data_IF_678420601024
#
_entry.id   IF_678420601024
#
_cell.length_a   1.000
_cell.length_b   1.000
_cell.length_c   1.000
_cell.angle_alpha   90.00
_cell.angle_beta   90.00
_cell.angle_gamma   90.00
#
_symmetry.space_group_name_H-M   'P 1'
#
loop_
_entity.id
_entity.type
_entity.pdbx_description
1 polymer ?
#
# COMPACT_ATOMS: atom_id res chain seq x y z
N UNK A 1 8.51 29.22 6.80
CA UNK A 1 9.51 29.39 6.61
C UNK A 1 9.54 30.61 5.49
N UNK A 2 8.44 30.65 3.81
CA UNK A 2 8.44 31.50 3.45
C UNK A 2 8.21 33.28 4.29
N UNK A 3 7.29 33.58 5.34
CA UNK A 3 7.69 34.27 5.80
C UNK A 3 8.52 35.19 6.56
N UNK A 4 9.22 34.32 7.01
CA UNK A 4 10.54 34.67 7.76
C UNK A 4 11.34 35.13 6.80
N UNK A 5 11.69 34.25 5.92
CA UNK A 5 13.37 34.34 4.62
C UNK A 5 13.12 35.36 4.08
N UNK A 6 11.94 35.45 3.47
CA UNK A 6 11.01 35.94 2.51
C UNK A 6 11.38 35.57 1.23
N UNK A 7 11.88 34.21 1.20
CA UNK A 7 12.10 33.39 0.47
C UNK A 7 11.00 32.36 -0.24
N UNK A 8 10.90 31.84 -1.39
CA UNK A 8 9.75 30.76 -2.04
C UNK A 8 10.33 29.36 -1.38
N UNK A 9 9.80 28.75 -1.23
CA UNK A 9 10.23 27.52 -0.26
C UNK A 9 11.23 26.75 -1.58
N UNK A 10 10.88 26.55 -2.91
CA UNK A 10 11.80 26.55 -3.77
C UNK A 10 13.08 26.62 -3.42
N UNK A 11 13.24 27.93 -3.63
CA UNK A 11 14.28 28.73 -3.87
C UNK A 11 15.33 29.07 -2.56
N UNK A 12 14.78 28.86 -1.57
CA UNK A 12 15.44 28.73 0.11
C UNK A 12 16.02 27.21 0.21
N UNK A 13 14.96 26.18 -0.08
CA UNK A 13 15.90 24.60 -0.04
C UNK A 13 16.96 24.58 -1.23
N UNK A 14 17.11 25.01 -2.46
CA UNK A 14 18.15 25.04 -3.48
C UNK A 14 19.27 26.12 -3.04
N UNK A 15 18.83 27.00 -2.61
CA UNK A 15 20.03 27.76 -2.02
C UNK A 15 20.97 27.69 -0.56
N UNK A 16 20.12 26.99 0.19
CA UNK A 16 20.52 26.85 1.61
C UNK A 16 21.42 24.82 1.90
N UNK A 17 20.45 24.34 0.59
CA UNK A 17 20.39 22.72 0.99
C UNK A 17 21.03 21.86 -0.03
N UNK A 18 20.19 22.30 -1.52
CA UNK A 18 20.51 21.27 -2.41
C UNK A 18 22.10 21.61 -3.04
N UNK A 19 22.17 23.07 -3.36
CA UNK A 19 23.13 23.63 -4.43
C UNK A 19 24.73 23.11 -3.25
N UNK A 20 24.60 23.61 -1.69
CA UNK A 20 25.90 23.16 -0.65
C UNK A 20 26.17 21.91 -0.70
N UNK A 21 24.76 21.17 -1.13
CA UNK A 21 25.09 19.55 -0.72
C UNK A 21 25.52 19.01 -2.33
N UNK A 22 25.89 19.88 -3.16
CA UNK A 22 26.08 19.72 -4.67
C UNK A 22 25.02 18.86 -5.03
N UNK A 23 23.62 18.93 -4.82
CA UNK A 23 22.36 17.90 -5.59
C UNK A 23 21.81 18.55 -6.28
N UNK A 24 22.23 18.64 -7.29
CA UNK A 24 22.01 19.13 -8.94
C UNK A 24 20.56 18.91 -8.86
N UNK A 25 20.44 17.60 -8.88
CA UNK A 25 19.16 16.90 -9.97
C UNK A 25 17.80 16.70 -8.75
N UNK A 26 18.13 17.55 -7.86
CA UNK A 26 17.30 17.84 -6.72
C UNK A 26 16.58 18.98 -6.33
N UNK A 27 15.38 19.11 -6.61
CA UNK A 27 14.05 20.34 -6.87
C UNK A 27 12.75 19.80 -5.83
N UNK A 28 11.91 21.09 -5.71
CA UNK A 28 10.78 20.99 -5.36
C UNK A 28 9.33 21.65 -6.66
N UNK A 29 8.63 20.57 -6.11
CA UNK A 29 7.84 20.66 -6.88
C UNK A 29 5.91 20.84 -6.26
N UNK A 30 5.20 22.01 -6.57
CA UNK A 30 3.76 21.93 -5.64
C UNK A 30 2.83 20.98 -5.74
N UNK A 31 2.49 20.46 -7.38
CA UNK A 31 1.56 19.22 -7.50
C UNK A 31 2.05 18.05 -8.12
N UNK A 32 1.47 17.38 -8.05
CA UNK A 32 1.70 15.79 -8.85
C UNK A 32 1.49 16.09 -10.35
N UNK A 33 0.74 17.28 -10.72
CA UNK A 33 0.40 17.41 -12.16
C UNK A 33 2.24 17.49 -12.66
N UNK A 34 2.88 17.82 -12.03
CA UNK A 34 4.14 18.29 -12.53
C UNK A 34 5.15 16.91 -12.63
N UNK A 35 4.96 16.16 -11.45
CA UNK A 35 5.74 14.94 -11.50
C UNK A 35 5.07 13.88 -12.73
N UNK A 36 3.73 14.03 -13.04
CA UNK A 36 3.14 13.31 -14.38
C UNK A 36 3.98 13.61 -15.31
N UNK A 37 3.81 15.01 -15.36
CA UNK A 37 4.44 15.47 -16.68
C UNK A 37 6.07 16.11 -17.06
N UNK A 38 5.78 15.38 -16.22
CA UNK A 38 8.05 15.34 -16.41
C UNK A 38 8.36 14.24 -16.68
N UNK A 39 9.08 14.24 -18.02
CA UNK A 39 9.59 12.43 -18.20
C UNK A 39 10.77 11.91 -18.19
N UNK A 40 11.63 13.34 -17.07
CA UNK A 40 12.67 12.62 -16.64
C UNK A 40 12.34 11.83 -15.35
N UNK A 41 11.49 12.12 -14.89
CA UNK A 41 10.46 10.91 -13.56
C UNK A 41 9.83 9.55 -14.16
N UNK A 42 10.59 8.46 -13.50
CA UNK A 42 9.70 7.30 -14.07
C UNK A 42 8.57 7.44 -14.07
N UNK A 43 7.55 6.57 -14.58
CA UNK A 43 5.96 6.57 -14.45
C UNK A 43 6.20 5.89 -13.20
N UNK A 44 4.90 6.19 -12.04
CA UNK A 44 5.03 5.31 -11.48
C UNK A 44 3.71 4.23 -11.63
N UNK A 45 3.66 2.95 -10.17
CA UNK A 45 3.12 2.00 -10.59
C UNK A 45 2.28 1.37 -9.23
N UNK A 46 1.40 0.71 -9.60
CA UNK A 46 0.73 -0.16 -8.77
C UNK A 46 1.04 -1.72 -8.92
N UNK A 47 0.67 -2.67 -8.45
CA UNK A 47 0.90 -4.12 -8.28
C UNK A 47 -0.44 -4.83 -8.01
N UNK A 48 -0.61 -5.58 -9.51
CA UNK A 48 -1.58 -6.40 -9.75
C UNK A 48 -1.22 -7.97 -9.99
N UNK A 49 -1.83 -8.47 -9.00
CA UNK A 49 -1.04 -10.39 -9.29
C UNK A 49 0.09 -10.54 -9.45
N UNK A 50 1.28 -9.56 -8.86
CA UNK A 50 2.86 -9.45 -9.02
C UNK A 50 3.01 -8.75 -10.28
N UNK A 51 2.18 -8.12 -11.03
CA UNK A 51 2.38 -7.22 -12.18
C UNK A 51 2.26 -5.94 -11.69
N UNK A 52 3.48 -5.15 -12.34
CA UNK A 52 3.36 -3.76 -12.43
C UNK A 52 2.30 -2.92 -13.52
N UNK A 53 1.38 -2.20 -13.14
CA UNK A 53 0.54 -1.59 -13.81
C UNK A 53 0.90 -0.19 -14.09
N UNK A 54 1.19 0.43 -15.08
CA UNK A 54 1.48 2.41 -14.84
C UNK A 54 0.02 2.91 -14.82
N UNK A 55 0.80 3.74 -13.80
CA UNK A 55 -0.37 4.76 -13.02
C UNK A 55 -0.32 6.14 -12.71
N UNK A 56 -0.71 7.20 -13.73
CA UNK A 56 -0.56 8.33 -13.16
C UNK A 56 -1.02 8.66 -11.44
N UNK A 57 -0.12 9.87 -10.86
CA UNK A 57 -0.35 9.79 -9.59
C UNK A 57 -1.87 10.76 -9.39
N UNK A 58 -2.76 10.42 -8.45
CA UNK A 58 -3.48 11.21 -8.72
C UNK A 58 -3.53 12.56 -8.94
N UNK A 59 -4.31 13.26 -9.24
CA UNK A 59 -3.95 15.27 -8.81
C UNK A 59 -4.10 15.77 -7.58
N UNK A 60 -3.37 16.45 -6.58
CA UNK A 60 -3.33 17.23 -5.83
C UNK A 60 -1.99 18.30 -5.13
N UNK A 61 -2.28 19.13 -4.03
CA UNK A 61 -1.27 20.23 -4.21
C UNK A 61 -0.15 18.82 -2.72
N UNK A 62 0.90 19.50 -3.33
CA UNK A 62 2.05 18.52 -2.38
C UNK A 62 3.45 19.43 -1.53
N UNK A 63 3.35 20.96 -2.34
CA UNK A 63 4.07 21.74 -2.13
C UNK A 63 4.42 21.82 -0.49
N UNK A 64 5.81 21.86 0.53
CA UNK A 64 6.47 21.39 1.24
C UNK A 64 6.54 19.70 1.27
N UNK A 65 5.42 19.06 2.52
CA UNK A 65 5.36 17.91 2.68
C UNK A 65 5.93 16.45 1.96
N UNK A 66 5.51 16.82 0.50
CA UNK A 66 5.90 15.63 0.14
C UNK A 66 6.19 16.18 -1.77
N UNK A 67 6.91 17.35 -1.70
CA UNK A 67 7.18 17.60 -3.07
C UNK A 67 8.75 17.82 -3.78
N UNK A 68 9.37 16.76 -2.91
CA UNK A 68 10.75 16.76 -3.66
C UNK A 68 10.91 15.23 -4.28
N UNK A 69 11.90 16.04 -5.41
CA UNK A 69 12.29 14.72 -6.38
C UNK A 69 13.60 14.90 -6.29
N UNK A 70 14.19 14.19 -6.53
CA UNK A 70 15.64 13.70 -6.16
C UNK A 70 15.90 12.21 -6.80
N UNK A 71 17.17 11.84 -6.90
CA UNK A 71 17.96 10.45 -7.21
C UNK A 71 18.60 10.42 -6.20
N UNK A 72 18.98 8.99 -6.57
CA UNK A 72 20.14 7.88 -6.40
C UNK A 72 21.14 9.02 -5.61
N UNK A 73 22.06 9.12 -6.17
CA UNK A 73 23.21 9.92 -6.34
C UNK A 73 23.29 11.01 -5.81
N UNK A 74 21.93 12.22 -5.65
CA UNK A 74 21.73 13.06 -4.60
C UNK A 74 21.25 13.24 -3.23
N UNK A 75 20.41 11.57 -3.37
CA UNK A 75 20.28 11.40 -1.97
C UNK A 75 21.43 10.78 -1.09
N UNK A 76 22.46 10.24 -1.69
CA UNK A 76 23.80 10.11 -0.87
C UNK A 76 24.60 10.99 -0.48
N UNK A 77 24.81 11.87 -1.34
CA UNK A 77 24.90 13.42 -0.83
C UNK A 77 24.06 13.70 0.56
N UNK A 78 22.67 13.87 0.74
CA UNK A 78 21.97 14.14 1.81
C UNK A 78 22.12 13.27 2.94
N UNK A 79 22.03 11.69 2.73
CA UNK A 79 23.14 10.78 3.93
C UNK A 79 24.20 11.28 4.37
N UNK A 80 25.37 11.35 3.59
CA UNK A 80 26.42 12.08 3.71
C UNK A 80 26.79 12.96 4.92
N UNK A 81 25.71 14.49 4.27
CA UNK A 81 25.42 15.33 5.12
C UNK A 81 24.92 15.03 6.50
N UNK A 82 24.20 13.95 6.91
CA UNK A 82 23.60 14.02 8.28
C UNK A 82 25.10 13.77 9.09
N UNK A 83 25.75 13.04 9.02
CA UNK A 83 27.14 12.47 10.00
C UNK A 83 28.46 13.13 9.34
N UNK A 84 28.48 13.99 8.47
CA UNK A 84 29.79 14.44 8.64
C UNK A 84 29.68 16.11 9.15
N UNK A 85 28.57 16.73 9.43
CA UNK A 85 28.46 17.62 10.25
C UNK A 85 28.78 19.29 9.70
N UNK A 86 28.38 18.92 8.36
CA UNK A 86 28.11 20.30 7.26
C UNK A 86 26.87 20.64 7.51
N UNK A 87 25.86 20.60 7.81
CA UNK A 87 24.97 21.21 7.14
C UNK A 87 24.05 22.19 8.73
N UNK A 88 24.73 22.00 9.92
CA UNK A 88 23.74 22.53 11.40
C UNK A 88 25.42 22.15 12.08
N UNK A 89 25.59 23.33 13.19
CA UNK A 89 26.22 23.43 14.28
C UNK A 89 25.98 21.81 14.92
N UNK A 90 26.83 21.64 15.67
CA UNK A 90 26.68 20.03 16.49
C UNK A 90 25.15 20.00 17.50
N UNK A 91 25.63 21.10 18.07
CA UNK A 91 24.26 21.15 19.08
C UNK A 91 22.70 21.24 18.27
N UNK A 92 22.99 21.70 17.16
CA UNK A 92 21.50 21.52 16.18
C UNK A 92 21.30 20.36 15.48
N UNK A 93 22.55 20.20 15.01
CA UNK A 93 22.20 18.57 14.54
C UNK A 93 21.62 17.60 15.58
N UNK A 94 21.86 17.50 16.76
CA UNK A 94 22.06 16.65 17.88
C UNK A 94 20.12 17.18 18.14
N UNK A 95 19.60 18.29 17.86
CA UNK A 95 18.29 18.48 18.06
C UNK A 95 17.78 18.16 17.04
N UNK A 96 18.20 17.76 15.63
CA UNK A 96 17.54 17.48 14.36
C UNK A 96 17.22 16.17 14.74
N UNK A 97 18.22 15.54 15.16
CA UNK A 97 18.15 13.56 15.14
C UNK A 97 17.20 12.96 16.41
N UNK A 98 16.99 14.20 17.08
CA UNK A 98 16.45 13.61 18.44
C UNK A 98 14.91 13.48 18.05
N UNK A 99 14.37 12.51 19.18
CA UNK A 99 12.96 11.96 18.90
C UNK A 99 12.40 13.48 19.45
N UNK A 100 10.86 12.99 18.80
CA UNK A 100 9.95 14.18 19.99
C UNK A 100 9.70 13.95 21.13
N UNK A 101 9.35 14.90 22.28
CA UNK A 101 8.84 14.63 23.33
C UNK A 101 7.60 12.86 23.80
N UNK A 102 6.82 13.29 23.51
CA UNK A 102 5.69 11.88 22.93
C UNK A 102 5.96 11.00 22.06
N UNK A 103 6.80 10.91 21.00
CA UNK A 103 7.05 9.92 20.27
C UNK A 103 8.17 10.12 19.43
N UNK A 104 9.02 9.11 18.71
CA UNK A 104 9.82 9.02 18.07
C UNK A 104 10.29 9.76 17.15
N UNK A 105 9.20 10.69 16.85
CA UNK A 105 9.08 11.38 15.46
C UNK A 105 9.54 12.50 16.03
N UNK A 106 10.54 12.94 15.47
CA UNK A 106 11.05 14.53 15.72
C UNK A 106 10.98 15.95 14.80
N UNK A 107 12.55 16.19 14.62
CA UNK A 107 11.93 17.08 12.95
C UNK A 107 12.41 16.93 11.80
N UNK A 108 11.13 15.89 11.18
CA UNK A 108 11.05 15.11 10.05
C UNK A 108 11.56 14.07 10.31
N UNK A 109 12.29 13.18 11.08
CA UNK A 109 12.51 11.69 11.19
C UNK A 109 12.05 11.05 12.93
N UNK A 110 11.91 9.41 12.72
CA UNK A 110 11.63 8.82 13.32
C UNK A 110 12.95 8.69 13.79
N UNK A 111 13.74 8.97 15.05
CA UNK A 111 14.68 8.69 15.49
C UNK A 111 14.86 7.28 16.46
N UNK A 112 15.69 6.63 16.53
CA UNK A 112 15.36 5.06 17.23
C UNK A 112 17.25 4.77 17.55
N UNK A 113 16.98 3.63 18.32
CA UNK A 113 18.26 3.41 19.36
C UNK A 113 18.40 2.07 18.94
N UNK A 114 18.53 1.32 18.11
CA UNK A 114 19.24 -0.12 17.85
C UNK A 114 20.63 -0.54 18.94
N UNK A 115 20.34 -1.60 19.64
CA UNK A 115 21.25 -2.34 20.58
C UNK A 115 22.38 -2.52 19.90
N UNK A 116 22.57 -2.91 18.64
CA UNK A 116 23.57 -3.46 17.67
C UNK A 116 24.28 -2.49 17.18
N UNK A 117 23.29 -1.31 17.07
CA UNK A 117 24.22 -0.40 15.58
C UNK A 117 23.79 0.74 15.82
N UNK A 118 23.34 1.01 17.02
CA UNK A 118 23.25 2.35 17.43
C UNK A 118 22.39 3.36 17.29
N UNK A 119 22.68 4.44 17.21
CA UNK A 119 21.32 5.70 16.74
C UNK A 119 21.18 5.69 14.93
N UNK A 120 19.80 5.48 15.29
CA UNK A 120 19.33 5.90 13.80
C UNK A 120 18.46 6.91 13.26
N UNK A 121 18.51 7.35 12.46
CA UNK A 121 17.37 8.35 12.12
C UNK A 121 16.63 7.53 10.42
N UNK A 122 15.52 7.60 10.50
CA UNK A 122 14.58 6.91 9.09
C UNK A 122 13.73 7.74 9.19
N UNK A 123 12.76 7.65 7.87
CA UNK A 123 11.70 8.37 7.44
C UNK A 123 11.58 8.05 5.67
N UNK A 124 9.82 7.70 5.65
CA UNK A 124 9.29 7.55 4.19
C UNK A 124 8.41 8.13 3.89
N UNK A 125 8.78 7.86 1.82
CA UNK A 125 7.60 8.89 1.40
C UNK A 125 6.71 7.68 0.75
N UNK A 126 5.61 8.56 0.87
CA UNK A 126 4.13 7.49 0.05
C UNK A 126 3.28 8.15 -0.93
N UNK A 127 3.42 7.81 -1.65
CA UNK A 127 2.47 8.02 -3.18
C UNK A 127 1.55 7.05 -3.45
N UNK A 128 0.51 6.97 -4.13
CA UNK A 128 -0.60 5.92 -4.68
C UNK A 128 0.76 5.40 -5.79
N UNK A 129 1.37 5.88 -6.04
CA UNK A 129 1.95 5.04 -7.44
C UNK A 129 3.83 5.29 -7.16
N UNK A 130 4.18 5.89 -5.89
CA UNK A 130 5.80 5.67 -5.64
C UNK A 130 5.83 5.54 -4.24
N UNK A 131 6.92 5.27 -3.93
CA UNK A 131 7.10 4.99 -2.03
C UNK A 131 8.72 5.37 -1.93
N UNK A 132 9.39 5.54 -1.45
CA UNK A 132 10.86 5.71 -0.18
C UNK A 132 10.77 5.40 0.72
N UNK A 133 12.08 4.94 1.09
CA UNK A 133 12.16 4.58 2.35
C UNK A 133 14.10 5.26 2.58
N UNK A 134 14.13 5.67 3.61
CA UNK A 134 15.69 6.51 4.26
C UNK A 134 15.67 5.52 5.25
N UNK A 135 16.99 5.33 5.91
CA UNK A 135 17.27 5.40 7.36
C UNK A 135 18.90 5.80 7.11
N UNK A 136 19.33 6.08 7.99
CA UNK A 136 20.65 6.68 8.67
C UNK A 136 20.81 5.98 9.66
N UNK A 137 22.16 5.53 9.57
CA UNK A 137 22.56 4.58 11.20
C UNK A 137 24.01 5.59 11.34
N UNK A 138 23.96 6.24 12.50
CA UNK A 138 24.42 7.72 12.55
C UNK A 138 26.25 7.30 13.28
N UNK A 139 25.78 6.30 14.01
CA UNK A 139 26.93 5.93 14.88
C UNK A 139 27.90 5.02 13.50
N UNK A 140 27.53 4.57 12.76
CA UNK A 140 28.19 3.46 11.45
C UNK A 140 28.33 4.51 10.27
N UNK A 141 28.11 5.94 10.03
CA UNK A 141 28.21 6.40 8.91
C UNK A 141 27.75 5.80 8.07
N UNK A 142 26.81 5.64 7.82
CA UNK A 142 26.24 4.77 6.89
C UNK A 142 24.90 5.07 6.56
N UNK A 143 24.21 5.57 5.55
CA UNK A 143 22.88 5.62 4.93
C UNK A 143 22.32 5.15 3.66
N UNK A 144 21.30 4.55 4.23
CA UNK A 144 20.70 3.95 3.04
C UNK A 144 19.48 4.28 2.44
N UNK A 145 19.40 4.46 1.29
CA UNK A 145 17.91 5.50 0.77
C UNK A 145 17.32 4.53 -0.82
N UNK A 146 16.03 4.20 -0.65
CA UNK A 146 15.75 3.44 -1.57
C UNK A 146 14.71 3.60 -2.33
N UNK A 147 14.44 4.28 -3.66
CA UNK A 147 12.89 4.95 -4.14
C UNK A 147 12.52 3.87 -4.84
N UNK A 148 11.27 3.41 -5.26
CA UNK A 148 10.43 2.76 -5.71
C UNK A 148 9.44 3.46 -6.78
N UNK A 149 9.53 3.53 -7.71
CA UNK A 149 8.34 3.39 -9.24
C UNK A 149 7.07 2.63 -8.55
N UNK A 150 6.77 2.04 -7.84
CA UNK A 150 5.68 1.47 -7.30
C UNK A 150 5.15 2.07 -5.89
N UNK A 151 3.58 2.33 -6.17
CA UNK A 151 3.04 2.97 -4.73
C UNK A 151 2.77 1.73 -3.58
N UNK A 152 2.13 2.28 -2.61
CA UNK A 152 2.05 1.53 -0.82
C UNK A 152 1.36 0.14 -1.78
N UNK A 153 1.87 -0.76 -1.21
CA UNK A 153 1.58 -2.55 -1.58
C UNK A 153 1.56 -2.91 -0.20
N UNK A 154 -0.17 -2.80 0.24
CA UNK A 154 -0.20 -3.36 1.79
C UNK A 154 0.37 -4.70 2.14
N UNK A 155 0.68 -5.47 1.42
CA UNK A 155 1.79 -6.50 1.85
C UNK A 155 3.00 -6.93 1.73
N UNK A 156 3.09 -5.74 1.04
CA UNK A 156 5.22 -5.26 1.25
C UNK A 156 5.67 -4.71 2.29
N UNK A 157 6.65 -5.68 3.40
CA UNK A 157 7.10 -4.55 4.05
C UNK A 157 8.24 -3.46 3.13
N UNK A 158 8.47 -2.87 2.97
CA UNK A 158 9.52 -2.15 2.38
C UNK A 158 10.89 -1.75 2.96
N UNK A 159 10.94 -1.75 4.77
CA UNK A 159 12.13 -1.45 5.15
C UNK A 159 13.13 -2.59 5.55
N UNK A 160 12.25 -3.74 4.87
CA UNK A 160 13.38 -5.24 4.81
C UNK A 160 14.17 -5.36 3.99
N UNK A 161 13.91 -4.19 2.79
CA UNK A 161 14.81 -3.68 1.83
C UNK A 161 15.93 -2.96 2.17
N UNK A 162 15.69 -1.93 3.49
CA UNK A 162 16.88 -1.01 4.38
C UNK A 162 17.79 -2.12 4.73
N UNK A 163 17.09 -3.67 5.45
CA UNK A 163 17.33 -3.81 6.47
C UNK A 163 18.31 -5.26 5.41
N UNK A 164 17.45 -5.87 4.69
CA UNK A 164 18.66 -6.42 4.06
C UNK A 164 19.80 -5.92 3.20
N UNK A 165 20.10 -4.44 2.48
CA UNK A 165 21.35 -3.79 2.26
C UNK A 165 22.09 -3.33 3.41
N UNK A 166 21.63 -2.73 4.35
CA UNK A 166 22.32 -2.90 5.25
C UNK A 166 23.22 -3.85 5.97
N UNK A 167 22.50 -5.61 5.91
CA UNK A 167 22.68 -6.40 6.61
C UNK A 167 24.15 -7.03 5.54
N UNK A 168 24.26 -6.54 3.99
CA UNK A 168 24.93 -6.95 3.12
C UNK A 168 26.08 -5.88 3.20
N UNK A 169 25.85 -4.82 3.32
CA UNK A 169 27.05 -3.85 3.56
C UNK A 169 27.54 -4.16 4.98
N UNK A 170 27.42 -5.14 5.78
CA UNK A 170 27.78 -5.62 6.98
C UNK A 170 28.61 -6.99 6.93
N UNK A 171 28.64 -6.84 5.82
CA UNK A 171 29.00 -8.74 5.28
C UNK A 171 28.37 -9.83 5.63
N UNK A 172 26.69 -9.51 6.03
CA UNK A 172 26.00 -10.49 6.33
C UNK A 172 24.97 -11.07 5.41
N UNK A 173 24.19 -12.22 5.34
CA UNK A 173 23.47 -12.83 4.58
C UNK A 173 21.32 -12.08 4.98
N UNK A 174 21.47 -11.29 4.09
CA UNK A 174 19.80 -10.54 3.99
C UNK A 174 18.68 -11.61 4.49
N UNK A 175 17.86 -11.28 5.43
CA UNK A 175 16.90 -12.26 5.46
C UNK A 175 15.42 -11.66 4.49
N UNK A 176 15.06 -12.75 3.78
CA UNK A 176 14.28 -12.58 2.85
C UNK A 176 12.87 -13.44 3.68
N UNK A 177 12.22 -12.35 4.05
CA UNK A 177 10.74 -12.30 4.08
C UNK A 177 9.90 -13.32 3.45
N UNK A 178 9.43 -14.36 3.87
CA UNK A 178 8.07 -15.01 3.14
C UNK A 178 6.94 -14.25 2.38
N UNK A 179 7.00 -13.64 3.21
CA UNK A 179 5.53 -12.41 3.17
C UNK A 179 5.89 -11.50 2.33
N UNK A 180 6.88 -11.93 0.91
CA UNK A 180 7.24 -10.52 -0.45
C UNK A 180 6.27 -10.67 -1.66
N UNK A 181 6.00 -9.90 -2.42
CA UNK A 181 5.01 -9.40 -3.29
C UNK A 181 4.93 -10.46 -4.09
N UNK A 182 6.17 -11.34 -4.61
CA UNK A 182 6.02 -12.89 -5.04
C UNK A 182 5.16 -13.67 -4.63
N UNK A 183 5.53 -13.99 -3.37
CA UNK A 183 4.86 -14.75 -2.51
C UNK A 183 3.14 -14.76 -2.39
N UNK A 184 3.17 -13.65 -2.07
CA UNK A 184 1.65 -13.27 -2.18
C UNK A 184 0.61 -13.32 -3.02
N UNK A 185 1.74 -12.74 -4.62
CA UNK A 185 0.69 -12.72 -5.42
C UNK A 185 0.28 -13.86 -6.11
N UNK A 186 1.67 -14.92 -5.57
CA UNK A 186 1.03 -16.36 -5.66
C UNK A 186 -0.14 -17.00 -4.98
N UNK A 187 -0.12 -16.28 -4.01
CA UNK A 187 -1.11 -17.15 -2.57
C UNK A 187 -2.61 -16.97 -2.92
N UNK A 188 -2.59 -15.28 -3.27
CA UNK A 188 -3.96 -14.54 -4.07
C UNK A 188 -4.29 -15.01 -5.96
N UNK A 189 -3.63 -15.44 -6.13
CA UNK A 189 -3.88 -16.52 -7.71
C UNK A 189 -4.05 -18.02 -7.07
N UNK A 190 -3.81 -18.34 -6.45
CA UNK A 190 -3.73 -19.63 -5.76
C UNK A 190 -5.49 -19.70 -5.37
N UNK A 191 -5.55 -18.70 -4.02
CA UNK A 191 -7.16 -18.55 -3.66
C UNK A 191 -8.16 -18.14 -4.54
N UNK A 192 -7.90 -17.49 -5.55
CA UNK A 192 -8.89 -16.78 -6.57
C UNK A 192 -9.06 -18.35 -7.39
N UNK A 193 -8.06 -19.18 -7.66
CA UNK A 193 -8.78 -20.20 -8.34
C UNK A 193 -8.99 -21.37 -8.13
N UNK A 194 -8.86 -21.45 -6.30
CA UNK A 194 -9.66 -22.10 -5.59
C UNK A 194 -10.81 -22.15 -4.82
N UNK A 195 -11.06 -20.66 -4.86
CA UNK A 195 -12.44 -20.19 -5.09
C UNK A 195 -13.51 -20.35 -6.14
N UNK A 196 -12.93 -20.44 -7.14
CA UNK A 196 -13.20 -20.73 -8.53
C UNK A 196 -13.86 -21.93 -8.52
N UNK A 197 -12.96 -22.98 -8.39
CA UNK A 197 -12.97 -24.62 -8.78
C UNK A 197 -14.20 -24.95 -7.89
N UNK A 198 -13.75 -24.55 -6.09
CA UNK A 198 -15.26 -24.76 -5.29
C UNK A 198 -16.35 -24.07 -5.54
N UNK A 199 -16.65 -23.12 -6.43
CA UNK A 199 -17.38 -22.31 -6.70
C UNK A 199 -18.58 -22.91 -7.61
N UNK A 200 -17.52 -23.74 -8.60
CA UNK A 200 -18.06 -24.88 -9.87
C UNK A 200 -19.03 -26.29 -8.94
N UNK A 201 -17.65 -26.68 -8.25
CA UNK A 201 -17.71 -27.76 -7.39
C UNK A 201 -19.49 -27.62 -7.00
N UNK A 202 -19.20 -26.38 -5.74
CA UNK A 202 -20.68 -26.03 -4.86
C UNK A 202 -22.09 -26.29 -5.61
N UNK A 203 -21.56 -25.67 -7.30
CA UNK A 203 -22.61 -25.17 -7.93
C UNK A 203 -23.62 -26.89 -8.37
N UNK A 204 -22.28 -27.45 -9.09
CA UNK A 204 -23.20 -28.72 -9.21
C UNK A 204 -23.89 -29.67 -8.28
N UNK A 205 -23.02 -29.72 -6.94
CA UNK A 205 -23.65 -30.39 -6.02
C UNK A 205 -25.16 -29.65 -5.54
N UNK A 206 -25.10 -28.25 -5.47
CA UNK A 206 -26.47 -27.76 -4.98
C UNK A 206 -27.59 -28.10 -6.26
N UNK A 207 -27.72 -28.15 -7.51
CA UNK A 207 -28.27 -28.14 -8.27
C UNK A 207 -28.43 -29.82 -8.16
N UNK A 208 -27.51 -30.89 -7.52
CA UNK A 208 -28.00 -32.72 -7.40
C UNK A 208 -28.85 -32.66 -6.32
N UNK A 209 -28.54 -31.19 -5.62
CA UNK A 209 -29.82 -32.09 -4.40
C UNK A 209 -31.17 -32.33 -4.21
N UNK A 210 -31.67 -33.62 -4.32
CA UNK A 210 -33.57 -33.79 -4.43
C UNK A 210 -33.80 -32.92 -2.95
N UNK A 211 -33.33 -32.60 -2.02
CA UNK A 211 -34.08 -32.31 -0.81
C UNK A 211 -34.53 -30.82 -0.78
N UNK A 212 -35.88 -30.75 -0.06
CA UNK A 212 -36.80 -29.68 -0.05
C UNK A 212 -36.35 -29.17 0.68
N UNK A 213 -36.25 -28.04 -0.23
CA UNK A 213 -35.87 -26.40 0.41
C UNK A 213 -37.09 -25.34 0.93
N UNK A 214 -37.17 -25.22 2.15
CA UNK A 214 -37.90 -24.66 2.61
C UNK A 214 -37.64 -23.14 2.45
N UNK A 215 -38.83 -22.23 2.81
CA UNK A 215 -38.92 -20.47 1.84
C UNK A 215 -37.62 -20.01 3.20
N UNK A 216 -37.75 -20.37 4.70
CA UNK A 216 -37.22 -19.85 5.87
C UNK A 216 -35.66 -19.93 4.92
N UNK A 217 -34.98 -21.32 4.93
CA UNK A 217 -33.88 -21.82 4.46
C UNK A 217 -33.01 -21.30 3.33
N UNK A 218 -34.14 -21.23 2.66
CA UNK A 218 -33.89 -20.14 1.33
C UNK A 218 -33.04 -18.87 1.58
N UNK A 219 -34.31 -18.15 2.33
CA UNK A 219 -33.96 -16.59 2.89
C UNK A 219 -32.11 -16.54 3.70
N UNK A 220 -31.82 -17.16 4.46
CA UNK A 220 -31.02 -17.73 5.16
C UNK A 220 -30.15 -18.36 4.34
N UNK A 221 -29.93 -19.06 3.77
CA UNK A 221 -28.57 -19.25 2.46
C UNK A 221 -28.34 -18.19 1.75
N UNK A 222 -29.16 -17.19 1.20
CA UNK A 222 -29.15 -16.24 0.34
C UNK A 222 -28.87 -15.16 1.20
N UNK A 223 -28.56 -14.81 2.39
CA UNK A 223 -28.30 -13.45 3.35
C UNK A 223 -26.94 -13.90 3.77
N UNK A 224 -26.64 -14.93 4.56
CA UNK A 224 -25.49 -15.44 4.58
C UNK A 224 -24.67 -15.28 3.13
N UNK A 225 -24.99 -15.82 1.58
CA UNK A 225 -24.26 -15.92 0.80
C UNK A 225 -24.23 -14.35 0.49
N UNK A 226 -24.62 -13.51 0.28
CA UNK A 226 -24.37 -12.15 0.44
C UNK A 226 -23.59 -11.18 1.06
N UNK A 227 -22.97 -12.10 1.81
CA UNK A 227 -22.17 -11.22 3.06
C UNK A 227 -20.67 -10.84 2.27
N UNK A 228 -20.44 -11.04 1.23
CA UNK A 228 -19.06 -10.91 0.29
C UNK A 228 -19.09 -9.95 -0.40
N UNK A 229 -20.34 -9.50 -0.68
CA UNK A 229 -20.90 -8.65 -1.84
C UNK A 229 -21.32 -7.35 -1.02
N UNK A 230 -21.76 -7.43 0.30
CA UNK A 230 -22.04 -6.31 0.93
C UNK A 230 -20.59 -5.72 1.60
N UNK A 231 -19.57 -6.24 2.34
CA UNK A 231 -18.16 -6.28 2.30
C UNK A 231 -17.84 -5.18 1.26
N UNK A 232 -18.10 -6.33 -0.06
CA UNK A 232 -17.12 -5.49 -1.29
C UNK A 232 -17.67 -3.98 -1.17
N UNK A 233 -18.98 -4.03 -1.11
CA UNK A 233 -20.09 -2.24 -1.79
C UNK A 233 -19.98 -1.34 -0.42
N UNK A 234 -19.39 -1.96 0.76
CA UNK A 234 -19.12 -1.53 1.78
C UNK A 234 -17.52 -1.22 2.21
N UNK A 235 -16.73 -1.35 1.15
CA UNK A 235 -15.00 -1.42 1.60
C UNK A 235 -14.17 -0.51 1.71
N UNK A 236 -14.90 0.90 1.32
CA UNK A 236 -14.52 2.39 1.31
C UNK A 236 -14.69 2.77 2.97
N UNK A 237 -16.30 2.20 3.39
CA UNK A 237 -16.60 2.76 4.56
C UNK A 237 -15.81 2.04 5.94
N UNK A 238 -15.61 0.63 5.42
CA UNK A 238 -14.95 -0.38 6.26
C UNK A 238 -13.17 0.24 6.62
N UNK A 239 -13.20 0.89 5.69
CA UNK A 239 -11.18 1.15 5.63
C UNK A 239 -11.22 2.33 6.22
N UNK A 240 -12.10 3.44 6.38
CA UNK A 240 -12.42 4.53 6.43
C UNK A 240 -12.56 4.75 8.17
N UNK A 241 -13.32 3.89 8.40
CA UNK A 241 -13.54 3.95 9.80
C UNK A 241 -12.39 2.93 10.57
N UNK A 242 -11.50 1.90 10.00
CA UNK A 242 -9.98 1.61 10.29
C UNK A 242 -9.25 2.33 10.33
N UNK A 243 -9.67 3.05 9.64
CA UNK A 243 -7.51 4.10 9.23
C UNK A 243 -8.20 5.49 10.22
N UNK A 244 -8.90 5.77 10.88
CA UNK A 244 -9.25 6.68 11.70
C UNK A 244 -9.92 7.78 10.80
N UNK A 245 -10.75 7.68 10.53
CA UNK A 245 -11.35 8.43 9.43
C UNK A 245 -10.86 9.10 8.30
N UNK A 246 -9.47 8.79 7.65
CA UNK A 246 -8.90 8.87 6.46
C UNK A 246 -9.75 8.17 5.74
N UNK A 247 -10.49 9.11 4.56
CA UNK A 247 -10.86 8.71 3.78
C UNK A 247 -10.35 8.12 2.46
N UNK A 248 -10.60 6.82 2.53
CA UNK A 248 -10.24 6.30 1.01
C UNK A 248 -10.83 5.80 0.34
N UNK A 249 -10.60 7.03 -0.66
CA UNK A 249 -11.41 6.47 -2.46
C UNK A 249 -11.17 5.52 -2.98
N UNK A 250 -12.27 4.95 -3.64
CA UNK A 250 -12.26 3.80 -4.11
C UNK A 250 -10.70 3.83 -5.50
N UNK A 251 -10.29 4.79 -5.89
CA UNK A 251 -9.03 4.80 -6.44
C UNK A 251 -7.71 4.27 -5.84
N UNK A 252 -7.41 4.99 -4.62
CA UNK A 252 -7.15 4.16 -3.43
C UNK A 252 -6.76 3.16 -2.89
N UNK A 253 -7.96 2.79 -2.86
CA UNK A 253 -8.33 1.15 -2.74
C UNK A 253 -7.94 0.40 -3.78
N UNK A 254 -7.83 0.86 -4.89
CA UNK A 254 -7.88 -0.40 -5.96
C UNK A 254 -6.23 -0.64 -6.39
N UNK A 255 -5.58 0.81 -6.26
CA UNK A 255 -3.97 0.63 -6.28
C UNK A 255 -3.26 0.01 -5.08
N UNK A 256 -4.26 -0.05 -3.88
CA UNK A 256 -3.07 -0.50 -2.74
C UNK A 256 -3.86 -2.07 -2.43
N UNK A 257 -5.04 -2.65 -2.69
CA UNK A 257 -5.51 -3.84 -2.10
C UNK A 257 -6.17 -4.13 -3.79
N UNK A 258 -5.72 -4.57 -4.98
CA UNK A 258 -6.03 -4.68 -6.47
C UNK A 258 -6.62 -6.11 -6.46
N UNK A 259 -5.14 -7.11 -5.65
CA UNK A 259 -5.51 -8.49 -5.56
C UNK A 259 -6.33 -9.07 -4.64
N UNK A 260 -6.34 -8.28 -3.03
CA UNK A 260 -7.67 -8.85 -2.40
C UNK A 260 -9.21 -8.34 -3.18
N UNK A 261 -9.48 -7.24 -3.87
CA UNK A 261 -10.42 -7.23 -4.28
C UNK A 261 -11.05 -7.29 -5.39
N UNK A 262 -10.06 -7.99 -6.27
CA UNK A 262 -9.80 -8.93 -7.26
C UNK A 262 -10.86 -10.46 -7.12
N UNK A 263 -9.90 -10.70 -5.82
CA UNK A 263 -10.82 -11.88 -5.52
C UNK A 263 -11.90 -11.64 -4.18
N UNK A 264 -12.09 -10.86 -3.98
CA UNK A 264 -13.81 -10.52 -3.38
C UNK A 264 -14.33 -10.35 -4.30
N UNK A 265 -14.55 -9.60 -5.34
CA UNK A 265 -15.19 -9.53 -6.44
C UNK A 265 -15.37 -11.13 -7.32
N UNK A 266 -14.82 -11.81 -7.47
CA UNK A 266 -14.35 -13.30 -7.74
C UNK A 266 -15.31 -14.29 -6.79
N UNK A 267 -15.37 -14.36 -5.04
CA UNK A 267 -16.16 -14.70 -4.27
C UNK A 267 -17.23 -14.05 -4.65
N UNK A 268 -17.57 -12.92 -4.75
CA UNK A 268 -18.97 -12.49 -4.41
C UNK A 268 -19.98 -13.04 -5.69
N UNK A 269 -19.22 -12.94 -7.08
CA UNK A 269 -20.09 -13.89 -7.90
C UNK A 269 -20.36 -14.63 -7.75
N UNK A 270 -19.29 -16.23 -7.20
CA UNK A 270 -19.27 -17.46 -7.13
C UNK A 270 -20.61 -17.23 -6.22
N UNK A 271 -20.59 -16.84 -5.25
CA UNK A 271 -21.97 -16.76 -4.47
C UNK A 271 -23.42 -16.31 -4.83
N UNK A 272 -23.09 -15.07 -5.39
CA UNK A 272 -24.45 -15.01 -6.16
C UNK A 272 -25.03 -15.77 -7.47
N UNK A 273 -23.75 -16.77 -8.13
CA UNK A 273 -24.29 -18.11 -8.80
C UNK A 273 -25.09 -18.92 -7.84
N UNK A 274 -24.81 -18.82 -6.92
CA UNK A 274 -25.00 -20.03 -5.47
C UNK A 274 -26.24 -19.52 -5.75
N UNK A 275 -26.98 -18.35 -4.74
CA UNK A 275 -27.71 -17.96 -4.83
C UNK A 275 -29.16 -18.29 -5.99
N UNK A 276 -28.73 -18.24 -7.16
CA UNK A 276 -29.16 -18.23 -8.71
C UNK A 276 -29.40 -19.96 -8.46
N UNK A 277 -28.50 -20.71 -7.94
CA UNK A 277 -28.77 -22.21 -7.94
C UNK A 277 -30.14 -22.46 -6.60
N UNK A 278 -29.39 -21.97 -5.79
CA UNK A 278 -30.83 -22.47 -4.58
C UNK A 278 -31.94 -21.95 -4.99
N UNK A 279 -31.93 -20.72 -5.46
CA UNK A 279 -33.36 -19.87 -6.04
C UNK A 279 -33.97 -21.03 -7.02
N UNK A 280 -33.36 -21.74 -7.84
CA UNK A 280 -33.58 -22.71 -9.03
C UNK A 280 -34.38 -24.04 -8.24
N UNK A 281 -33.36 -24.60 -7.20
CA UNK A 281 -33.79 -25.65 -6.63
C UNK A 281 -35.33 -25.56 -5.62
N UNK A 282 -35.77 -24.40 -4.97
CA UNK A 282 -37.11 -23.44 -4.45
C UNK A 282 -37.97 -23.48 -5.32
N UNK A 283 -37.69 -22.78 -6.61
CA UNK A 283 -38.76 -22.87 -7.85
C UNK A 283 -39.05 -24.41 -8.14
N UNK A 284 -38.37 -24.85 -8.58
CA UNK A 284 -38.39 -27.11 -9.08
C UNK A 284 -39.43 -27.46 -7.79
N UNK A 285 -38.67 -26.97 -6.42
CA UNK A 285 -39.30 -28.09 -5.57
C UNK A 285 -41.02 -27.33 -5.28
N UNK A 286 -41.06 -25.75 -5.42
CA UNK A 286 -42.08 -25.40 -5.46
C UNK A 286 -43.27 -25.96 -6.73
N UNK A 287 -43.23 -25.70 -7.89
CA UNK A 287 -43.62 -26.13 -9.18
C UNK A 287 -44.34 -27.99 -8.59
N UNK A 288 -43.33 -28.50 -8.35
CA UNK A 288 -43.37 -30.04 -8.31
C UNK A 288 -44.56 -30.24 -7.12
N UNK A 289 -44.54 -29.47 -5.93
CA UNK A 289 -45.92 -29.32 -4.59
C UNK A 289 -46.97 -29.06 -5.12
N UNK A 290 -46.98 -27.57 -5.93
CA UNK A 290 -48.52 -27.63 -6.91
C UNK A 290 -49.01 -28.50 -7.52
N UNK A 291 -48.15 -29.17 -8.06
CA UNK A 291 -48.72 -30.06 -9.27
C UNK A 291 -48.89 -31.64 -8.72
N UNK A 292 -48.30 -31.59 -7.27
CA UNK A 292 -49.16 -33.20 -6.88
C UNK A 292 -50.00 -32.58 -5.94
N UNK A 293 -50.42 -31.20 -5.68
CA UNK A 293 -51.38 -31.01 -4.86
C UNK A 293 -52.92 -30.70 -5.77
N UNK A 294 -52.52 -30.69 -6.86
CA UNK A 294 -53.73 -30.47 -8.37
C UNK A 294 -53.85 -31.89 -8.96
N UNK A 295 -53.08 -32.80 -8.62
CA UNK A 295 -53.36 -34.20 -9.03
C UNK A 295 -53.83 -35.09 -7.90
N UNK A 296 -55.33 -34.77 -7.75
CA UNK A 296 -55.21 -36.49 -6.66
C UNK A 296 -55.75 -37.56 -7.06
#
# INVERSE_FOLDING_TARGET
MESISGERFSDYLNRHIFKPLGMNHTYSVSTTHQINGNEAIPPGHYSILGRSVSRSEPLWFIDGPAGIVSTAADMSKWMIAQYSGNLLPPALMNQFHSAGDASPYGMGWLADHDPSHGRTISHSGIFWTYKSEETVYLDEQMGIAVMFNSGLNAIVNYSEIIDGVAAMMRGEQPNISFLNDRNMSMIMMALILATLVWGAYASIRIRRKKKRLTIGMFILISVIRLIPVLILLSLPQLLTFIGGGRVLPWSGLWTTLSSPIIWLVVWSLVNLVHVACYYNVYARYVKNSQSMANNP
#
